data_IF_209546468546
#
_entry.id   IF_209546468546
#
_cell.length_a   1.000
_cell.length_b   1.000
_cell.length_c   1.000
_cell.angle_alpha   90.00
_cell.angle_beta   90.00
_cell.angle_gamma   90.00
#
_symmetry.space_group_name_H-M   'P 1'
#
loop_
_entity.id
_entity.type
_entity.pdbx_description
1 polymer ?
#
# COMPACT_ATOMS: atom_id res chain seq x y z
N UNK A 1 0.95 -45.36 -8.71
CA UNK A 1 1.52 -43.76 -8.78
C UNK A 1 0.73 -43.78 -6.91
N UNK A 2 1.54 -43.30 -6.12
CA UNK A 2 1.16 -43.48 -4.63
C UNK A 2 0.81 -42.05 -4.13
N UNK A 3 -0.59 -41.85 -3.16
CA UNK A 3 -0.77 -41.20 -3.14
C UNK A 3 0.32 -40.13 -1.99
N UNK A 4 0.95 -40.28 -1.57
CA UNK A 4 2.20 -39.43 -1.29
C UNK A 4 3.06 -38.41 -2.35
N UNK A 5 3.13 -38.90 -3.46
CA UNK A 5 3.83 -38.23 -4.30
C UNK A 5 3.17 -37.45 -5.38
N UNK A 6 1.89 -37.75 -5.35
CA UNK A 6 0.76 -36.17 -5.84
C UNK A 6 0.43 -35.32 -4.62
N UNK A 7 0.90 -35.35 -3.77
CA UNK A 7 0.89 -34.38 -2.88
C UNK A 7 2.45 -33.53 -1.84
N UNK A 8 3.38 -34.29 -2.22
CA UNK A 8 4.62 -33.50 -2.41
C UNK A 8 4.77 -32.58 -3.45
N UNK A 9 4.17 -32.94 -4.75
CA UNK A 9 4.63 -31.82 -5.69
C UNK A 9 3.58 -30.73 -5.83
N UNK A 10 2.40 -31.33 -4.85
CA UNK A 10 1.26 -29.92 -4.74
C UNK A 10 2.16 -28.81 -3.66
N UNK A 11 2.51 -29.26 -3.14
CA UNK A 11 3.11 -28.48 -1.58
C UNK A 11 4.24 -27.79 -2.76
N UNK A 12 5.30 -27.96 -3.36
CA UNK A 12 5.89 -27.07 -4.25
C UNK A 12 5.63 -25.99 -4.92
N UNK A 13 4.71 -26.67 -5.54
CA UNK A 13 3.53 -25.33 -6.90
C UNK A 13 2.91 -24.94 -6.45
N UNK A 14 1.90 -25.04 -4.81
CA UNK A 14 1.43 -24.17 -4.05
C UNK A 14 2.42 -23.34 -3.55
N UNK A 15 3.98 -23.31 -2.69
CA UNK A 15 4.54 -22.57 -2.44
C UNK A 15 4.83 -21.68 -3.84
N UNK A 16 4.85 -22.17 -4.81
CA UNK A 16 5.73 -21.09 -6.15
C UNK A 16 4.42 -20.56 -6.71
N UNK A 17 3.13 -20.84 -6.43
CA UNK A 17 2.38 -19.68 -6.86
C UNK A 17 1.64 -19.02 -5.99
N UNK A 18 1.52 -18.82 -4.26
CA UNK A 18 1.57 -18.01 -4.03
C UNK A 18 2.48 -16.70 -3.72
N UNK A 19 3.58 -17.60 -3.72
CA UNK A 19 5.31 -16.66 -4.15
C UNK A 19 4.98 -15.59 -5.20
N UNK A 20 4.62 -16.30 -6.57
CA UNK A 20 4.50 -15.28 -7.76
C UNK A 20 2.94 -14.36 -7.25
N UNK A 21 2.11 -14.87 -6.67
CA UNK A 21 1.06 -14.24 -6.55
C UNK A 21 1.31 -12.68 -5.41
N UNK A 22 2.07 -12.98 -4.61
CA UNK A 22 2.57 -11.87 -3.83
C UNK A 22 4.13 -10.89 -4.80
N UNK A 23 4.16 -11.28 -5.72
CA UNK A 23 5.19 -10.78 -6.88
C UNK A 23 6.47 -10.96 -5.91
N UNK A 24 6.56 -12.01 -5.09
CA UNK A 24 8.50 -12.30 -4.94
C UNK A 24 9.22 -12.94 -5.83
N UNK A 25 10.20 -12.87 -5.98
CA UNK A 25 11.02 -13.93 -6.44
C UNK A 25 11.41 -14.89 -5.40
N UNK A 26 12.10 -16.16 -5.77
CA UNK A 26 12.73 -17.04 -4.82
C UNK A 26 13.65 -16.62 -3.88
N UNK A 27 14.17 -16.03 -4.09
CA UNK A 27 15.69 -15.02 -3.53
C UNK A 27 14.83 -14.18 -1.82
N UNK A 28 13.79 -13.43 -2.60
CA UNK A 28 13.03 -12.63 -1.83
C UNK A 28 12.49 -13.34 -0.62
N UNK A 29 11.50 -14.49 -0.80
CA UNK A 29 11.00 -14.69 0.13
C UNK A 29 12.09 -15.85 0.98
N UNK A 30 13.11 -16.18 0.31
CA UNK A 30 14.08 -16.76 1.11
C UNK A 30 14.93 -15.87 2.36
N UNK A 31 15.22 -14.81 1.94
CA UNK A 31 15.27 -13.80 2.92
C UNK A 31 14.67 -13.24 3.91
N UNK A 32 13.18 -13.45 3.67
CA UNK A 32 12.12 -12.99 4.93
C UNK A 32 11.77 -14.55 5.55
N UNK A 33 11.73 -15.38 4.95
CA UNK A 33 11.69 -16.76 5.87
C UNK A 33 12.88 -17.39 6.44
N UNK A 34 14.21 -16.83 6.13
CA UNK A 34 15.29 -17.55 6.45
C UNK A 34 15.86 -18.61 6.19
N UNK A 35 15.50 -18.81 4.74
CA UNK A 35 15.73 -20.26 4.01
C UNK A 35 16.75 -20.27 3.18
N UNK A 36 17.95 -21.00 3.22
CA UNK A 36 18.89 -21.57 1.87
C UNK A 36 18.10 -21.45 0.51
N UNK A 37 18.51 -20.76 -0.45
CA UNK A 37 17.68 -20.38 -2.41
C UNK A 37 17.76 -21.99 -2.52
N UNK A 38 18.94 -22.75 -2.01
CA UNK A 38 18.90 -24.33 -2.41
C UNK A 38 17.86 -25.08 -1.76
N UNK A 39 17.14 -24.63 -0.58
CA UNK A 39 16.16 -25.29 0.16
C UNK A 39 15.08 -24.88 -0.98
N UNK A 40 14.93 -23.92 -0.78
CA UNK A 40 13.28 -23.25 -0.94
C UNK A 40 13.37 -24.05 -2.70
N UNK A 41 14.27 -24.23 -3.38
CA UNK A 41 14.37 -24.35 -4.71
C UNK A 41 13.96 -25.42 -5.04
N UNK A 42 14.77 -27.18 -3.89
CA UNK A 42 14.61 -28.09 -3.66
C UNK A 42 12.92 -28.43 -3.70
N UNK A 43 12.40 -27.55 -2.75
CA UNK A 43 11.02 -27.82 -2.30
C UNK A 43 9.87 -27.28 -3.66
N UNK A 44 9.90 -26.01 -3.99
CA UNK A 44 9.61 -25.77 -5.31
C UNK A 44 9.37 -27.00 -6.02
N UNK A 45 10.45 -27.69 -6.35
CA UNK A 45 10.36 -28.49 -7.25
C UNK A 45 10.20 -30.02 -7.31
N UNK A 46 9.82 -29.81 -6.16
CA UNK A 46 9.32 -31.19 -5.50
C UNK A 46 10.48 -32.36 -5.12
N UNK A 47 11.80 -32.15 -5.34
CA UNK A 47 13.16 -32.46 -4.77
C UNK A 47 13.50 -33.03 -3.43
N UNK A 48 12.81 -31.96 -2.21
CA UNK A 48 12.51 -32.54 -0.94
C UNK A 48 11.21 -33.30 -0.67
N UNK A 49 11.20 -34.44 -0.32
CA UNK A 49 9.96 -35.57 -0.37
C UNK A 49 9.24 -34.73 0.76
N UNK A 50 9.99 -34.43 1.93
CA UNK A 50 9.45 -34.11 3.42
C UNK A 50 10.39 -33.01 3.75
N UNK A 51 9.64 -31.85 3.36
CA UNK A 51 9.87 -30.82 4.56
C UNK A 51 9.68 -30.80 5.49
N UNK A 52 10.39 -30.17 6.63
CA UNK A 52 10.02 -29.94 7.81
C UNK A 52 8.89 -29.17 8.34
N UNK A 53 7.74 -29.33 8.69
CA UNK A 53 6.75 -29.15 9.31
C UNK A 53 6.80 -27.47 9.55
N UNK A 54 7.83 -27.13 10.59
CA UNK A 54 8.65 -25.83 11.00
C UNK A 54 8.91 -24.35 9.71
N UNK A 55 9.49 -25.91 8.73
CA UNK A 55 10.34 -24.97 7.23
C UNK A 55 8.96 -24.61 6.40
N UNK A 56 7.67 -25.58 6.46
CA UNK A 56 6.60 -25.02 5.96
C UNK A 56 6.06 -23.74 6.28
N UNK A 57 5.68 -24.17 7.62
CA UNK A 57 5.44 -22.80 8.70
C UNK A 57 5.57 -21.39 8.49
N UNK A 58 7.29 -21.44 8.30
CA UNK A 58 7.91 -19.96 8.63
C UNK A 58 7.61 -20.03 6.55
N UNK A 59 7.66 -20.58 5.77
CA UNK A 59 6.99 -20.18 4.39
C UNK A 59 5.92 -19.32 4.13
N UNK A 60 5.00 -19.96 4.94
CA UNK A 60 3.97 -19.69 5.34
C UNK A 60 3.65 -18.37 5.61
N UNK A 61 3.63 -17.85 7.12
CA UNK A 61 4.24 -17.26 7.44
C UNK A 61 4.80 -16.05 6.44
N UNK A 62 5.81 -16.33 6.14
CA UNK A 62 6.55 -15.40 5.54
C UNK A 62 5.22 -14.92 4.03
N UNK A 63 4.91 -15.58 3.82
CA UNK A 63 4.05 -15.25 2.41
C UNK A 63 2.58 -15.01 2.70
N UNK A 64 2.49 -14.62 4.57
CA UNK A 64 1.15 -14.47 5.07
C UNK A 64 0.05 -15.30 4.60
N UNK A 65 -0.01 -16.40 4.13
CA UNK A 65 -0.91 -17.40 3.60
C UNK A 65 -1.25 -18.51 5.04
N UNK A 66 -2.21 -19.18 5.15
CA UNK A 66 -2.64 -20.07 6.14
C UNK A 66 -1.69 -21.67 5.65
N UNK A 67 -1.04 -21.79 6.69
CA UNK A 67 -0.34 -23.44 6.56
C UNK A 67 -1.24 -24.43 6.12
N UNK A 68 -2.78 -24.29 6.38
CA UNK A 68 -3.27 -25.56 5.34
C UNK A 68 -3.49 -25.43 4.17
N UNK A 69 -3.47 -24.52 3.41
CA UNK A 69 -3.26 -23.87 2.54
C UNK A 69 -2.31 -24.29 1.59
N UNK A 70 -1.06 -24.68 2.14
CA UNK A 70 0.02 -25.03 1.74
C UNK A 70 0.19 -26.21 1.35
N UNK A 71 -0.56 -27.06 2.42
CA UNK A 71 0.10 -28.84 2.65
C UNK A 71 -1.83 -29.43 1.98
N UNK A 72 -2.27 -28.96 1.55
CA UNK A 72 -3.81 -29.53 1.20
C UNK A 72 -3.50 -29.82 -0.32
N UNK A 73 -2.62 -29.13 -0.99
CA UNK A 73 -2.94 -28.82 -2.42
C UNK A 73 -4.10 -28.68 -3.17
N UNK A 74 -5.38 -28.48 -2.50
CA UNK A 74 -6.38 -28.02 -2.64
C UNK A 74 -5.85 -26.93 -3.37
N UNK A 75 -6.58 -26.47 -4.84
CA UNK A 75 -6.34 -24.90 -5.27
C UNK A 75 -6.61 -24.28 -4.69
N UNK A 76 -5.78 -23.10 -3.76
CA UNK A 76 -6.37 -22.29 -2.67
C UNK A 76 -7.81 -21.96 -2.77
N UNK A 77 -8.12 -22.18 -1.68
CA UNK A 77 -9.53 -21.98 -1.48
C UNK A 77 -9.65 -20.45 -1.54
N UNK A 78 -10.05 -20.52 -2.55
CA UNK A 78 -10.71 -19.46 -3.44
C UNK A 78 -12.02 -19.56 -3.13
N UNK A 79 -12.20 -20.30 -1.94
CA UNK A 79 -13.43 -19.42 -1.56
C UNK A 79 -13.05 -18.04 -1.34
N UNK A 80 -13.45 -16.74 -2.04
CA UNK A 80 -12.84 -15.77 -1.91
C UNK A 80 -13.90 -15.66 -0.38
N UNK A 81 -12.84 -15.04 0.27
CA UNK A 81 -13.01 -14.42 1.99
C UNK A 81 -13.77 -13.74 1.57
N UNK A 82 -15.69 -13.98 2.01
CA UNK A 82 -16.32 -13.31 1.21
C UNK A 82 -15.78 -11.86 1.91
N UNK A 83 -16.12 -11.02 1.45
CA UNK A 83 -15.88 -9.93 2.22
C UNK A 83 -16.99 -9.13 2.97
N UNK A 84 -16.92 -8.60 4.39
CA UNK A 84 -17.74 -8.52 5.20
C UNK A 84 -18.34 -6.84 4.08
N UNK A 85 -19.97 -6.93 5.11
CA UNK A 85 -20.15 -5.47 5.24
C UNK A 85 -20.25 -5.53 6.68
N UNK A 86 -20.14 -4.27 6.58
CA UNK A 86 -20.37 -3.58 8.22
C UNK A 86 -21.91 -3.37 8.38
N UNK A 87 -21.86 -3.47 9.95
CA UNK A 87 -23.70 -2.80 10.26
C UNK A 87 -24.04 -1.73 9.41
N UNK A 88 -22.89 -0.78 9.46
CA UNK A 88 -23.67 0.84 8.45
C UNK A 88 -23.53 0.87 6.91
N UNK A 89 -23.61 -0.85 6.25
CA UNK A 89 -23.31 -0.92 4.73
C UNK A 89 -22.09 -0.76 4.60
N UNK A 90 -21.20 -0.52 5.13
CA UNK A 90 -19.61 -0.56 4.21
C UNK A 90 -19.16 -1.75 3.72
N UNK A 91 -18.59 -1.79 2.59
CA UNK A 91 -18.32 -3.29 2.29
C UNK A 91 -16.88 -2.67 1.03
N UNK A 92 -16.52 -1.43 0.50
CA UNK A 92 -15.30 -1.33 0.31
C UNK A 92 -14.59 0.44 1.09
N UNK A 93 -13.02 0.18 1.50
CA UNK A 93 -12.57 1.26 2.17
C UNK A 93 -11.08 1.73 1.55
N UNK A 94 -11.50 3.01 0.80
CA UNK A 94 -10.60 3.95 0.84
C UNK A 94 -9.29 4.70 1.27
N UNK A 95 -8.32 4.71 1.38
CA UNK A 95 -7.65 4.83 2.45
C UNK A 95 -6.12 6.25 1.82
N UNK A 96 -6.22 7.52 2.57
CA UNK A 96 -5.20 8.16 2.11
C UNK A 96 -3.74 7.60 2.50
N UNK A 97 -2.73 8.18 1.59
CA UNK A 97 -0.96 7.81 1.90
C UNK A 97 -0.61 8.56 2.65
N UNK A 98 -0.08 10.05 2.26
CA UNK A 98 0.13 11.27 3.44
C UNK A 98 -0.64 11.36 4.43
N UNK A 99 0.02 11.43 5.47
CA UNK A 99 -1.15 12.11 6.72
C UNK A 99 -1.88 10.53 7.54
N UNK A 100 -1.91 10.21 6.63
CA UNK A 100 -2.51 8.65 7.11
C UNK A 100 -1.34 7.45 7.08
N UNK A 101 -1.44 6.36 6.49
CA UNK A 101 -0.42 5.60 5.99
C UNK A 101 0.98 6.20 6.73
N UNK A 102 1.61 6.90 6.32
CA UNK A 102 2.63 7.50 6.75
C UNK A 102 2.47 9.18 7.29
N UNK A 103 3.30 9.30 7.99
CA UNK A 103 3.52 10.85 8.53
C UNK A 103 3.70 12.11 7.03
N UNK A 104 3.48 12.88 7.26
CA UNK A 104 3.73 14.04 6.33
C UNK A 104 5.27 14.37 6.20
N UNK A 105 5.90 14.89 5.03
CA UNK A 105 7.34 14.46 4.88
C UNK A 105 7.55 16.04 5.06
N UNK A 106 7.56 16.38 5.79
CA UNK A 106 7.82 18.00 6.02
C UNK A 106 9.43 18.02 7.05
N UNK A 107 10.24 17.05 7.25
CA UNK A 107 11.42 16.99 7.59
C UNK A 107 12.45 16.96 6.34
N UNK A 108 11.49 16.62 5.48
CA UNK A 108 12.45 16.60 3.58
C UNK A 108 12.69 18.21 3.93
N UNK A 109 11.97 18.46 3.58
CA UNK A 109 11.63 20.07 3.42
C UNK A 109 13.44 20.82 4.34
N UNK A 110 13.32 20.39 5.70
CA UNK A 110 14.05 20.71 6.44
C UNK A 110 15.79 20.42 6.65
N UNK A 111 15.83 19.24 5.75
CA UNK A 111 17.00 18.30 5.22
C UNK A 111 17.66 18.70 4.06
N UNK A 112 16.78 19.10 2.91
CA UNK A 112 17.06 20.36 1.39
C UNK A 112 17.42 21.86 2.23
N UNK A 113 16.63 22.56 3.22
CA UNK A 113 17.25 23.79 3.62
C UNK A 113 18.60 23.65 4.29
N UNK A 114 19.01 22.70 5.06
CA UNK A 114 20.28 22.66 5.59
C UNK A 114 21.10 22.03 4.56
N UNK A 115 21.05 20.76 4.00
CA UNK A 115 21.94 20.94 2.88
C UNK A 115 22.75 21.68 1.72
N UNK A 116 21.28 22.34 1.19
CA UNK A 116 21.67 23.38 0.37
C UNK A 116 21.55 24.88 0.93
N UNK A 117 21.87 25.14 1.64
CA UNK A 117 22.06 26.14 2.98
C UNK A 117 20.77 27.45 2.13
N UNK A 118 19.42 26.89 1.33
CA UNK A 118 18.22 28.06 1.53
C UNK A 118 16.96 27.31 2.86
N UNK A 119 16.26 28.80 2.78
CA UNK A 119 15.43 28.79 3.57
C UNK A 119 14.82 27.54 3.42
N UNK A 120 13.92 27.25 5.06
CA UNK A 120 13.11 26.16 4.45
C UNK A 120 11.74 26.91 3.79
N UNK A 121 11.19 27.74 4.67
CA UNK A 121 10.12 28.50 3.59
C UNK A 121 10.06 28.40 1.68
N UNK A 122 11.13 28.68 1.48
CA UNK A 122 11.47 29.18 0.00
C UNK A 122 11.56 27.48 -0.51
N UNK A 123 12.09 26.36 0.19
CA UNK A 123 11.87 24.87 -0.28
C UNK A 123 10.40 24.73 -0.67
N UNK A 124 9.11 24.92 0.56
CA UNK A 124 8.06 24.34 0.71
C UNK A 124 7.62 25.31 -0.18
N UNK A 125 7.63 26.70 -0.31
CA UNK A 125 7.17 27.55 -1.38
C UNK A 125 7.23 27.08 -2.74
N UNK A 126 8.45 26.39 -2.95
CA UNK A 126 8.64 26.17 -4.33
C UNK A 126 8.37 24.33 -4.58
N UNK A 127 8.18 23.89 -3.79
CA UNK A 127 7.37 22.48 -3.91
C UNK A 127 6.07 22.15 -4.17
N UNK A 128 5.61 23.48 -3.53
CA UNK A 128 4.08 23.48 -3.54
C UNK A 128 3.66 24.12 -4.99
N UNK A 129 4.56 25.33 -5.50
CA UNK A 129 4.51 25.74 -6.82
C UNK A 129 4.58 24.15 -7.99
N UNK A 130 4.95 23.62 -7.69
CA UNK A 130 4.84 22.70 -8.81
C UNK A 130 4.02 21.38 -8.61
N UNK A 131 3.96 20.51 -7.42
CA UNK A 131 3.32 19.80 -6.81
C UNK A 131 2.25 19.06 -7.28
N UNK A 132 1.16 19.66 -7.54
CA UNK A 132 -0.04 19.15 -8.15
C UNK A 132 0.27 19.07 -9.82
N UNK A 133 0.88 19.85 -10.56
CA UNK A 133 1.35 18.97 -11.77
C UNK A 133 1.97 17.78 -11.96
N UNK A 134 2.62 17.59 -11.45
CA UNK A 134 3.54 16.38 -10.79
C UNK A 134 2.68 15.23 -10.18
N UNK A 135 1.49 15.70 -9.41
CA UNK A 135 0.63 14.71 -8.76
C UNK A 135 -0.50 14.90 -9.89
N UNK A 136 -0.47 15.51 -10.72
CA UNK A 136 -1.38 15.43 -12.34
C UNK A 136 -0.91 14.48 -13.27
N UNK A 137 0.13 14.13 -13.07
CA UNK A 137 1.08 13.84 -14.26
C UNK A 137 1.16 14.63 -15.44
N UNK A 138 0.80 15.67 -15.36
CA UNK A 138 1.31 16.97 -16.33
C UNK A 138 3.06 17.52 -16.35
N UNK A 139 3.72 16.85 -15.43
CA UNK A 139 5.16 17.41 -15.48
C UNK A 139 5.43 15.98 -14.76
N UNK A 140 6.64 15.99 -15.48
CA UNK A 140 7.76 14.55 -15.21
C UNK A 140 8.22 14.57 -13.68
N UNK A 141 8.67 14.18 -12.85
CA UNK A 141 9.66 13.86 -11.88
C UNK A 141 11.60 14.82 -12.40
N UNK A 142 11.48 14.31 -13.06
CA UNK A 142 12.91 14.94 -13.85
C UNK A 142 12.56 16.35 -14.11
N UNK A 143 11.52 16.57 -15.13
CA UNK A 143 10.98 18.33 -15.03
C UNK A 143 11.10 19.24 -13.91
N UNK A 144 10.39 18.23 -12.88
CA UNK A 144 10.27 18.83 -11.61
C UNK A 144 11.59 19.21 -10.85
N UNK A 145 12.11 18.12 -10.92
CA UNK A 145 13.74 18.47 -10.11
C UNK A 145 14.80 19.48 -10.28
N UNK A 146 14.26 20.02 -12.07
CA UNK A 146 15.03 20.86 -12.93
C UNK A 146 14.68 22.43 -12.51
N UNK A 147 13.15 22.24 -12.00
CA UNK A 147 12.46 23.34 -12.32
C UNK A 147 12.73 23.94 -10.88
N UNK A 148 12.23 22.68 -9.69
CA UNK A 148 12.94 22.83 -8.29
C UNK A 148 14.02 23.52 -7.78
N UNK A 149 15.29 22.99 -8.57
CA UNK A 149 16.64 23.00 -8.36
C UNK A 149 16.50 24.64 -8.62
N UNK A 150 16.12 24.83 -9.99
CA UNK A 150 16.21 26.16 -10.59
C UNK A 150 15.60 27.15 -9.76
N UNK A 151 14.46 26.95 -8.81
CA UNK A 151 13.51 28.26 -8.37
C UNK A 151 14.34 28.49 -7.04
N UNK A 152 15.19 27.31 -6.41
CA UNK A 152 16.01 27.17 -5.16
C UNK A 152 17.64 27.83 -5.41
N UNK A 153 17.77 28.20 -6.70
CA UNK A 153 19.00 28.50 -7.31
C UNK A 153 20.33 27.45 -6.45
N UNK A 154 20.13 26.34 -7.09
CA UNK A 154 20.80 25.32 -6.60
C UNK A 154 21.37 24.49 -7.65
N UNK A 155 22.29 23.67 -7.82
CA UNK A 155 22.94 22.70 -8.88
C UNK A 155 21.83 22.24 -9.43
N UNK A 156 21.46 21.13 -8.29
CA UNK A 156 20.59 19.87 -8.53
C UNK A 156 19.81 19.72 -7.47
N UNK A 157 18.62 18.89 -7.75
CA UNK A 157 18.08 18.44 -6.05
C UNK A 157 17.24 16.80 -6.97
N UNK A 158 17.33 15.97 -6.23
CA UNK A 158 16.65 14.59 -5.74
C UNK A 158 15.46 14.63 -5.11
N UNK A 159 14.43 14.98 -5.40
CA UNK A 159 13.43 15.25 -4.47
C UNK A 159 12.92 13.65 -3.92
N UNK A 160 13.19 12.89 -4.92
CA UNK A 160 12.59 11.42 -4.55
C UNK A 160 13.24 10.72 -3.24
N UNK A 161 14.79 11.29 -3.19
CA UNK A 161 16.03 10.64 -2.32
C UNK A 161 15.32 11.12 -1.08
N UNK A 162 15.34 12.58 -1.08
CA UNK A 162 14.62 13.89 0.53
C UNK A 162 13.33 13.14 0.83
N UNK A 163 12.49 13.15 -0.19
CA UNK A 163 11.01 12.26 0.13
C UNK A 163 11.04 11.16 0.99
N UNK A 164 11.81 9.86 0.25
CA UNK A 164 11.84 8.47 0.70
C UNK A 164 12.43 8.28 2.06
N UNK A 165 13.62 9.24 2.18
CA UNK A 165 14.16 8.98 3.08
C UNK A 165 13.99 10.12 4.27
N UNK A 166 12.73 10.70 4.81
CA UNK A 166 11.95 11.09 5.58
C UNK A 166 10.29 10.82 5.43
N UNK A 167 9.88 9.64 4.63
CA UNK A 167 8.49 9.22 5.25
C UNK A 167 8.65 8.16 6.53
N UNK A 168 7.67 8.79 7.19
CA UNK A 168 7.82 7.59 8.30
C UNK A 168 5.92 7.11 8.75
N UNK A 169 6.33 5.57 8.75
CA UNK A 169 5.12 5.04 8.35
C UNK A 169 4.23 5.05 9.55
N UNK A 170 3.27 5.14 9.55
CA UNK A 170 2.10 5.20 10.73
C UNK A 170 1.96 3.67 11.42
N UNK A 171 2.71 2.73 12.28
CA UNK A 171 2.47 1.75 12.90
C UNK A 171 0.87 0.99 12.59
N UNK A 172 0.24 1.83 13.32
CA UNK A 172 -1.47 1.30 14.04
C UNK A 172 -2.09 1.22 12.58
N UNK A 173 -2.04 2.30 11.75
CA UNK A 173 -2.63 1.89 10.07
C UNK A 173 -2.08 0.88 9.50
N UNK A 174 -0.75 0.90 9.12
CA UNK A 174 -0.35 -0.59 8.54
C UNK A 174 -1.12 -1.57 9.33
N UNK A 175 -1.24 -1.82 10.56
CA UNK A 175 -1.66 -3.02 10.94
C UNK A 175 -3.11 -3.36 11.03
N UNK A 176 -3.93 -1.64 10.83
CA UNK A 176 -5.15 -1.62 10.48
C UNK A 176 -5.41 -1.62 8.66
N UNK A 177 -4.49 -1.66 8.28
CA UNK A 177 -4.74 -2.28 6.59
C UNK A 177 -4.58 -3.66 6.12
N UNK A 178 -3.74 -4.26 7.13
CA UNK A 178 -3.44 -5.83 7.49
C UNK A 178 -5.07 -6.69 7.57
N UNK A 179 -5.55 -5.99 8.75
CA UNK A 179 -6.74 -6.26 8.63
C UNK A 179 -7.91 -6.05 8.36
N UNK A 180 -7.74 -4.32 7.36
CA UNK A 180 -8.82 -4.50 6.61
C UNK A 180 -8.85 -5.20 5.54
N UNK A 181 -7.79 -5.56 4.50
CA UNK A 181 -7.49 -6.34 3.69
C UNK A 181 -8.08 -7.59 4.09
N UNK A 182 -7.97 -8.24 4.89
CA UNK A 182 -8.65 -9.27 5.26
C UNK A 182 -10.80 -9.46 5.54
N UNK A 183 -10.89 -8.18 5.63
CA UNK A 183 -12.44 -8.48 5.92
C UNK A 183 -12.87 -7.70 5.08
N UNK A 184 -12.48 -6.20 4.12
CA UNK A 184 -13.11 -5.50 3.27
C UNK A 184 -12.51 -5.30 1.98
N UNK A 185 -13.24 -5.15 1.07
CA UNK A 185 -12.20 -4.64 -0.10
C UNK A 185 -11.73 -3.54 0.34
N UNK A 186 -10.37 -3.07 -0.08
CA UNK A 186 -9.46 -1.90 0.37
C UNK A 186 -8.89 -1.65 -0.86
N UNK A 187 -8.69 -0.05 -0.97
CA UNK A 187 -7.69 0.62 -1.67
C UNK A 187 -7.06 1.93 -1.46
N UNK A 188 -6.53 2.23 -1.90
CA UNK A 188 -5.74 3.51 -1.68
C UNK A 188 -6.06 4.95 -3.11
N UNK A 189 -6.43 5.89 -2.07
CA UNK A 189 -6.68 7.53 -2.93
C UNK A 189 -6.03 8.47 -2.48
N UNK A 190 -5.35 8.46 -3.30
CA UNK A 190 -3.67 9.83 -2.73
C UNK A 190 -3.43 10.54 -3.84
N UNK A 191 -3.11 11.92 -3.59
CA UNK A 191 -2.47 12.95 -4.48
C UNK A 191 -0.99 12.37 -3.92
N UNK A 192 -0.53 11.66 -5.42
CA UNK A 192 0.89 11.43 -5.28
C UNK A 192 2.21 11.46 -6.45
N UNK A 193 2.92 11.54 -6.25
CA UNK A 193 3.83 11.88 -7.36
C UNK A 193 4.31 10.23 -7.63
N UNK A 194 4.51 10.28 -9.18
CA UNK A 194 4.72 8.87 -10.40
C UNK A 194 5.41 8.28 -9.11
N UNK A 195 5.04 6.70 -9.65
CA UNK A 195 5.46 5.57 -9.42
C UNK A 195 5.85 5.41 -7.73
N UNK A 196 5.42 6.75 -6.51
CA UNK A 196 6.06 6.28 -5.47
C UNK A 196 5.14 5.18 -4.42
N UNK A 197 4.00 4.90 -4.80
CA UNK A 197 3.13 3.93 -4.10
C UNK A 197 4.09 2.64 -4.36
N UNK A 198 4.25 2.60 -5.60
CA UNK A 198 5.50 1.05 -5.67
C UNK A 198 6.87 1.11 -4.66
N UNK A 199 7.38 2.27 -4.77
CA UNK A 199 8.54 2.33 -4.09
C UNK A 199 8.39 2.40 -2.90
N UNK A 200 7.52 2.95 -2.09
CA UNK A 200 7.15 2.89 -0.88
C UNK A 200 6.25 1.41 -0.29
N UNK A 201 6.17 0.43 -1.39
CA UNK A 201 5.69 -0.56 -0.96
C UNK A 201 7.03 -1.58 -0.83
N UNK A 202 7.92 -0.99 -1.62
CA UNK A 202 9.11 -1.99 -1.80
C UNK A 202 10.44 -2.23 -0.92
N UNK A 203 9.89 -0.69 -0.27
CA UNK A 203 10.69 0.28 0.64
C UNK A 203 10.62 -0.56 2.03
N UNK A 204 8.96 -1.14 1.97
CA UNK A 204 8.74 -1.69 3.24
C UNK A 204 7.69 -0.35 3.98
N UNK A 205 7.69 0.90 3.39
CA UNK A 205 6.95 1.97 4.59
C UNK A 205 5.46 1.96 3.49
N UNK A 206 5.07 0.82 3.02
CA UNK A 206 3.33 0.77 3.21
C UNK A 206 2.97 -0.67 2.87
N UNK A 207 2.36 -1.11 3.52
CA UNK A 207 2.10 -2.30 3.27
C UNK A 207 1.70 -3.34 2.40
N UNK A 208 2.67 -4.27 2.28
CA UNK A 208 2.51 -5.61 0.93
C UNK A 208 1.27 -6.20 1.16
N UNK A 209 -0.13 -5.88 0.41
CA UNK A 209 -1.69 -6.21 0.88
C UNK A 209 -1.91 -6.44 -0.35
N UNK A 210 -2.95 -7.42 -0.86
CA UNK A 210 -3.60 -7.09 -2.18
C UNK A 210 -4.70 -6.29 -2.08
N UNK A 211 -4.46 -5.14 -2.84
CA UNK A 211 -5.36 -3.70 -2.76
C UNK A 211 -6.09 -4.18 -3.60
N UNK A 212 -7.31 -3.93 -3.61
CA UNK A 212 -8.42 -4.40 -4.82
C UNK A 212 -8.70 -3.18 -5.88
N UNK A 213 -8.18 -1.66 -5.42
CA UNK A 213 -8.57 -0.79 -6.34
C UNK A 213 -6.96 0.17 -5.78
N UNK A 214 -6.06 0.79 -6.94
CA UNK A 214 -5.48 2.07 -6.40
C UNK A 214 -5.38 2.85 -7.06
N UNK A 215 -6.11 4.27 -6.51
CA UNK A 215 -6.50 5.66 -7.47
C UNK A 215 -4.39 6.07 -7.01
N UNK A 216 -3.51 6.07 -7.73
CA UNK A 216 -2.64 7.16 -7.98
C UNK A 216 -3.01 8.46 -8.67
N UNK A 217 -3.06 9.62 -8.11
CA UNK A 217 -3.44 10.72 -9.19
C UNK A 217 -2.48 10.98 -10.17
N UNK A 218 -1.49 10.89 -10.22
CA UNK A 218 -0.55 11.03 -11.34
C UNK A 218 -0.68 9.83 -12.71
N UNK A 219 -1.20 9.11 -12.04
CA UNK A 219 -1.60 7.73 -13.27
C UNK A 219 -3.30 8.40 -13.71
N UNK A 220 -3.86 9.14 -13.00
CA UNK A 220 -5.05 9.04 -13.37
C UNK A 220 -5.88 11.14 -14.00
N UNK A 221 -5.01 11.50 -13.52
CA UNK A 221 -4.73 13.07 -14.11
C UNK A 221 -5.47 13.70 -13.13
N UNK A 222 -6.27 13.65 -12.41
CA UNK A 222 -6.84 14.56 -11.12
C UNK A 222 -6.36 14.23 -10.04
N UNK A 223 -6.39 15.50 -8.98
CA UNK A 223 -5.93 14.91 -7.69
C UNK A 223 -7.05 15.60 -6.86
N UNK A 224 -7.84 14.90 -5.55
CA UNK A 224 -8.39 15.13 -4.71
C UNK A 224 -7.95 17.05 -4.46
N UNK A 225 -9.25 18.01 -4.13
CA UNK A 225 -10.60 17.46 -4.16
C UNK A 225 -11.40 17.58 -5.13
N UNK A 226 -10.81 17.59 -6.55
CA UNK A 226 -11.60 17.66 -7.48
C UNK A 226 -12.36 16.33 -7.70
N UNK A 227 -14.07 16.97 -8.30
CA UNK A 227 -14.86 15.84 -8.54
C UNK A 227 -14.23 14.46 -9.26
N UNK A 228 -13.32 14.50 -10.36
CA UNK A 228 -12.94 13.47 -11.33
C UNK A 228 -12.55 12.52 -10.40
N UNK A 229 -11.94 12.36 -9.59
CA UNK A 229 -10.96 11.30 -8.85
C UNK A 229 -11.84 10.66 -8.06
N UNK A 230 -13.15 11.14 -7.28
CA UNK A 230 -13.99 10.49 -6.66
C UNK A 230 -14.55 9.64 -7.72
N UNK A 231 -15.03 10.24 -8.86
CA UNK A 231 -16.37 9.63 -9.93
C UNK A 231 -15.11 8.54 -10.46
N UNK A 232 -14.30 8.85 -10.80
CA UNK A 232 -12.91 7.66 -10.94
C UNK A 232 -12.77 6.32 -10.14
N UNK A 233 -12.66 6.67 -8.63
CA UNK A 233 -12.53 6.11 -7.82
C UNK A 233 -13.96 5.00 -7.09
N UNK A 234 -14.82 6.09 -7.29
CA UNK A 234 -16.38 5.02 -7.13
C UNK A 234 -16.50 4.09 -8.15
N UNK A 235 -16.44 4.78 -9.59
CA UNK A 235 -16.33 3.53 -10.78
C UNK A 235 -15.34 2.42 -10.32
N UNK A 236 -14.15 2.39 -10.33
CA UNK A 236 -13.67 0.93 -9.93
C UNK A 236 -13.79 0.37 -8.58
N UNK A 237 -14.20 0.92 -7.34
CA UNK A 237 -14.68 0.52 -6.39
C UNK A 237 -15.70 -0.62 -6.86
N UNK A 238 -16.92 -0.26 -7.82
CA UNK A 238 -17.68 -0.87 -8.44
C UNK A 238 -18.45 -0.82 -7.42
N UNK A 239 -19.07 -0.31 -6.40
CA UNK A 239 -20.00 -0.48 -5.19
C UNK A 239 -20.97 0.86 -4.93
N UNK A 240 -21.87 1.08 -4.20
CA UNK A 240 -22.57 2.23 -4.51
C UNK A 240 -21.83 3.23 -3.38
N UNK A 241 -21.43 4.32 -3.95
CA UNK A 241 -21.35 5.35 -3.00
C UNK A 241 -21.39 5.38 -1.15
N UNK A 242 -22.31 5.01 -0.95
CA UNK A 242 -22.85 4.81 0.65
C UNK A 242 -22.20 3.55 1.47
N UNK A 243 -21.71 2.80 0.55
CA UNK A 243 -20.76 1.47 0.94
C UNK A 243 -19.30 2.00 0.87
N UNK A 244 -18.95 2.75 0.47
CA UNK A 244 -17.37 3.63 0.45
C UNK A 244 -16.96 4.38 1.99
N UNK A 245 -16.44 3.36 2.78
CA UNK A 245 -15.70 4.57 3.50
C UNK A 245 -14.47 5.56 2.89
N UNK A 246 -14.15 6.32 3.23
CA UNK A 246 -12.94 7.14 2.91
C UNK A 246 -12.66 7.53 4.35
N UNK A 247 -11.07 7.26 4.33
CA UNK A 247 -10.14 7.98 5.55
C UNK A 247 -9.18 8.56 4.82
N UNK A 248 -9.06 10.08 5.34
CA UNK A 248 -8.10 11.14 4.91
C UNK A 248 -7.79 11.82 6.20
N UNK A 249 -6.94 12.90 6.32
CA UNK A 249 -6.32 13.51 7.43
C UNK A 249 -7.21 15.14 6.68
N UNK A 250 -7.55 15.20 5.48
CA UNK A 250 -7.63 16.40 5.21
C UNK A 250 -9.65 16.74 5.12
N UNK A 251 -9.91 17.62 5.85
CA UNK A 251 -11.32 17.96 5.79
C UNK A 251 -11.90 18.37 4.00
N UNK A 252 -10.82 19.38 3.51
CA UNK A 252 -11.58 19.35 2.07
C UNK A 252 -11.61 18.36 1.45
N UNK A 253 -10.38 17.26 1.66
CA UNK A 253 -11.11 15.90 0.64
C UNK A 253 -12.19 15.02 1.05
N UNK A 254 -12.10 15.08 2.39
CA UNK A 254 -13.49 14.37 3.27
C UNK A 254 -14.95 15.51 2.58
N UNK A 255 -14.75 16.09 2.86
CA UNK A 255 -16.26 17.27 2.28
C UNK A 255 -16.30 16.62 0.78
N UNK A 256 -15.61 16.50 0.14
CA UNK A 256 -15.78 16.56 -1.83
C UNK A 256 -16.39 14.99 -1.67
N UNK A 257 -15.63 13.90 -0.81
CA UNK A 257 -16.31 12.67 -0.76
C UNK A 257 -17.72 12.67 -0.48
N UNK A 258 -17.61 13.59 0.23
CA UNK A 258 -19.41 13.03 0.60
C UNK A 258 -19.74 13.49 -0.16
N UNK A 259 -19.71 14.45 -0.86
CA UNK A 259 -20.79 14.66 -1.80
C UNK A 259 -21.41 13.64 -3.46
N UNK A 260 -20.27 12.66 -2.94
CA UNK A 260 -20.76 11.45 -3.93
C UNK A 260 -21.57 10.47 -3.02
N UNK A 261 -22.03 10.36 -1.70
CA UNK A 261 -22.73 9.90 -1.08
C UNK A 261 -21.46 8.88 0.07
N UNK A 262 -20.22 8.78 -0.10
CA UNK A 262 -19.42 8.01 0.30
C UNK A 262 -19.76 8.92 2.27
N UNK A 263 -18.99 7.63 2.78
CA UNK A 263 -19.26 7.67 3.87
C UNK A 263 -17.30 8.24 4.63
N UNK A 264 -17.36 9.01 5.31
CA UNK A 264 -16.12 9.60 5.52
C UNK A 264 -15.63 9.41 6.97
N UNK A 265 -14.26 9.18 7.49
CA UNK A 265 -13.80 9.35 8.47
C UNK A 265 -12.28 10.48 8.44
N UNK A 266 -12.43 11.32 9.28
CA UNK A 266 -11.40 11.79 9.41
C UNK A 266 -9.98 11.54 10.65
N UNK A 267 -8.94 11.07 10.23
CA UNK A 267 -7.63 10.40 10.87
C UNK A 267 -6.53 11.55 10.87
N UNK A 268 -6.26 11.44 12.46
CA UNK A 268 -5.31 12.74 13.47
C UNK A 268 -3.92 11.45 13.41
N UNK A 269 -3.19 11.79 12.86
CA UNK A 269 -1.67 11.39 12.80
C UNK A 269 -1.08 11.48 13.96
N UNK A 270 -1.54 12.53 14.64
CA UNK A 270 -1.00 12.72 15.89
C UNK A 270 -1.45 11.62 16.97
N UNK A 271 -3.07 11.52 16.59
CA UNK A 271 -3.55 10.38 17.61
C UNK A 271 -3.59 9.33 16.93
N UNK A 272 -3.00 8.30 16.31
CA UNK A 272 -3.26 7.25 15.42
C UNK A 272 -4.05 5.96 16.10
N UNK A 273 -3.50 5.93 17.51
CA UNK A 273 -4.25 4.99 17.99
C UNK A 273 -5.79 5.41 18.23
N UNK A 274 -6.37 6.52 18.58
CA UNK A 274 -7.32 7.34 18.74
C UNK A 274 -8.25 7.03 17.71
N UNK A 275 -7.37 7.38 16.38
CA UNK A 275 -8.24 7.16 14.92
C UNK A 275 -8.72 6.01 14.72
N UNK A 276 -7.78 4.88 14.53
CA UNK A 276 -7.84 3.66 13.75
C UNK A 276 -8.76 2.71 14.71
N UNK A 277 -9.01 3.16 16.30
CA UNK A 277 -9.67 2.71 17.27
C UNK A 277 -11.97 3.05 16.42
N UNK A 278 -11.19 4.34 16.60
CA UNK A 278 -12.63 4.81 15.64
C UNK A 278 -13.04 4.10 15.04
N UNK A 279 -12.45 3.95 13.57
CA UNK A 279 -12.05 3.02 12.16
C UNK A 279 -12.81 1.78 12.46
N UNK A 280 -12.13 1.17 13.15
CA UNK A 280 -12.44 -0.37 13.88
C UNK A 280 -13.96 -0.47 14.23
N UNK A 281 -14.03 0.76 15.36
CA UNK A 281 -15.64 0.60 16.00
C UNK A 281 -16.92 1.04 14.55
N UNK A 282 -16.20 1.53 13.52
CA UNK A 282 -17.43 1.93 12.69
C UNK A 282 -17.62 0.57 11.64
N UNK A 283 -16.67 0.14 11.50
CA UNK A 283 -16.61 -1.52 11.02
C UNK A 283 -16.55 -2.88 11.41
N UNK A 284 -17.08 -2.70 12.65
CA UNK A 284 -17.43 -3.92 13.44
C UNK A 284 -18.62 -4.38 13.23
N UNK A 285 -19.21 -5.65 13.06
CA UNK A 285 -20.39 -6.21 12.57
C UNK A 285 -21.22 -6.70 14.04
#
# INVERSE_FOLDING_TARGET
MSGSEASEKALGKAIQRARQAFGMTQQELCNVAGLSYSTLTKIERGAIKTPSVFTVARIASSLGVPLDSLLDGSDISTQPMIKKRSRSGISFVYVDINGCLVHFFHSAFSRISMDKGVSAELVETAFWHYNDAVCKGEMSLEAFNESFARQLRVDSIDWTSYYMDSVEPITEMIELMSWLSKNYKVGLLSNIMPGYIKQMIDRGLLPRISYDVIIDSSEVGYIKPEPQIYSIASSKAGVPGDEILFIDDSRTNLMAAEQFGWKVMWFDDLRPEESVRRIKSALEF
#
